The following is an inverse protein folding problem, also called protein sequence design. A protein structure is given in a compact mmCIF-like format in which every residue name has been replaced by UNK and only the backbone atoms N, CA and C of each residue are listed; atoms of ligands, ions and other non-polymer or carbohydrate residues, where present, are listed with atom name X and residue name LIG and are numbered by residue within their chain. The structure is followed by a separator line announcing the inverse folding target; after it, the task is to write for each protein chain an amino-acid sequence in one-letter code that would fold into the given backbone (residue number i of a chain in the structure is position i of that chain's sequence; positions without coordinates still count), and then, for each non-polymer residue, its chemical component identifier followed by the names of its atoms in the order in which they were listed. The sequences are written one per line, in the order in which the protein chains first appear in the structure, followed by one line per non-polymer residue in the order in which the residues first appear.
data_IF_930999375574
#
_entry.id   IF_930999375574
#
_cell.length_a   1.000
_cell.length_b   1.000
_cell.length_c   1.000
_cell.angle_alpha   90.00
_cell.angle_beta   90.00
_cell.angle_gamma   90.00
#
_symmetry.space_group_name_H-M   'P 1'
#
loop_
_entity.id
_entity.type
_entity.pdbx_description
1 polymer ?
#
# COMPACT_ATOMS: atom_id res chain seq x y z
N UNK A 1 -28.53 11.09 -4.91
CA UNK A 1 -28.09 12.49 -4.43
C UNK A 1 -27.67 11.90 -2.95
N UNK A 2 -26.40 12.75 -2.67
CA UNK A 2 -25.53 12.49 -1.71
C UNK A 2 -26.08 14.19 -0.48
N UNK A 3 -26.99 13.59 0.58
CA UNK A 3 -27.17 14.57 1.15
C UNK A 3 -26.00 15.47 1.86
N UNK A 4 -26.00 16.78 2.30
CA UNK A 4 -25.13 17.52 2.80
C UNK A 4 -24.78 16.73 4.30
N UNK A 5 -23.04 17.10 4.17
CA UNK A 5 -22.56 15.97 5.36
C UNK A 5 -22.51 16.93 6.43
N UNK A 6 -22.80 16.20 7.73
CA UNK A 6 -22.93 17.28 9.24
C UNK A 6 -21.74 16.75 9.31
N UNK A 7 -20.62 17.59 9.73
CA UNK A 7 -19.40 17.46 10.58
C UNK A 7 -19.13 16.74 12.30
N UNK A 8 -18.91 15.32 12.16
CA UNK A 8 -19.11 14.83 13.24
C UNK A 8 -19.88 13.35 12.92
N UNK A 9 -20.28 13.10 11.65
CA UNK A 9 -21.28 12.32 11.49
C UNK A 9 -20.99 11.13 10.92
N UNK A 10 -21.10 9.79 11.23
CA UNK A 10 -19.93 8.88 10.10
C UNK A 10 -20.94 9.09 8.72
N UNK A 11 -19.43 8.78 8.19
CA UNK A 11 -19.74 9.42 6.43
C UNK A 11 -20.45 8.09 5.86
N UNK A 12 -20.64 6.30 6.39
CA UNK A 12 -21.42 5.71 6.23
C UNK A 12 -22.73 5.83 5.80
N UNK A 13 -23.32 7.43 6.65
CA UNK A 13 -25.00 7.81 6.96
C UNK A 13 -25.50 8.42 5.34
N UNK A 14 -24.13 9.25 4.90
CA UNK A 14 -24.03 10.21 3.76
C UNK A 14 -24.04 9.52 2.25
N UNK A 15 -23.07 8.27 2.14
CA UNK A 15 -22.76 7.66 0.67
C UNK A 15 -22.47 6.46 1.18
N UNK A 16 -23.07 5.53 -0.18
CA UNK A 16 -22.83 4.24 0.06
C UNK A 16 -21.55 4.29 -0.97
N UNK A 17 -20.76 3.18 -0.62
CA UNK A 17 -19.60 3.08 -1.08
C UNK A 17 -19.81 1.39 -2.01
N UNK A 18 -19.18 1.58 -3.15
CA UNK A 18 -19.05 0.48 -4.17
C UNK A 18 -17.48 0.17 -4.63
N UNK A 19 -16.89 -0.84 -3.92
CA UNK A 19 -15.35 -0.82 -4.19
C UNK A 19 -15.42 -1.36 -5.61
N UNK A 20 -14.52 -0.98 -6.21
CA UNK A 20 -13.74 -1.64 -7.73
C UNK A 20 -12.41 -2.37 -6.76
N UNK A 21 -12.67 -3.42 -6.40
CA UNK A 21 -11.41 -4.01 -5.41
C UNK A 21 -11.10 -5.21 -6.62
N UNK A 22 -9.65 -5.45 -6.26
CA UNK A 22 -9.07 -6.57 -6.96
C UNK A 22 -9.44 -8.08 -5.91
N UNK A 23 -10.30 -8.84 -7.02
CA UNK A 23 -10.40 -10.52 -6.22
C UNK A 23 -9.28 -11.23 -4.90
N UNK A 24 -9.99 -12.10 -4.77
CA UNK A 24 -8.93 -13.02 -4.14
C UNK A 24 -8.76 -12.53 -2.34
N UNK A 25 -7.61 -13.54 -1.70
CA UNK A 25 -7.43 -12.95 -0.45
C UNK A 25 -7.16 -12.07 -0.13
N UNK A 26 -6.75 -10.82 -1.22
CA UNK A 26 -5.66 -9.49 -0.33
C UNK A 26 -7.10 -8.06 -1.38
N UNK A 27 -7.93 -8.40 -0.67
CA UNK A 27 -9.15 -7.96 -1.61
C UNK A 27 -8.74 -6.12 -1.22
N UNK A 28 -7.47 -5.56 -2.31
CA UNK A 28 -7.37 -4.47 -2.31
C UNK A 28 -7.85 -3.35 -2.86
N UNK A 29 -7.97 -1.63 -3.12
CA UNK A 29 -8.59 -0.96 -3.83
C UNK A 29 -7.75 -1.15 -5.23
N UNK A 30 -8.93 -1.30 -6.26
CA UNK A 30 -8.92 -1.14 -7.45
C UNK A 30 -8.91 -0.14 -8.48
N UNK A 31 -10.10 1.04 -7.89
CA UNK A 31 -9.85 2.09 -8.38
C UNK A 31 -9.56 3.41 -7.17
N UNK A 32 -9.39 4.68 -7.99
CA UNK A 32 -9.51 5.75 -7.25
C UNK A 32 -10.67 6.20 -5.33
N UNK A 33 -10.23 6.57 -5.28
CA UNK A 33 -10.76 7.33 -3.88
C UNK A 33 -11.47 6.43 -3.14
N UNK A 34 -10.33 5.42 -2.75
CA UNK A 34 -10.73 3.77 -2.05
C UNK A 34 -9.84 4.16 -0.80
N UNK A 35 -9.10 5.14 -0.86
CA UNK A 35 -7.95 4.53 0.30
C UNK A 35 -8.57 4.34 2.04
N UNK A 36 -9.94 5.12 1.88
CA UNK A 36 -10.50 5.12 3.32
C UNK A 36 -11.00 3.60 3.61
N UNK A 37 -11.08 2.69 2.71
CA UNK A 37 -11.83 1.52 2.92
C UNK A 37 -10.61 0.27 2.65
N UNK A 38 -9.22 1.06 2.58
CA UNK A 38 -8.01 -0.23 2.78
C UNK A 38 -7.90 0.17 3.98
N UNK A 39 -7.76 1.82 4.32
CA UNK A 39 -7.36 1.68 5.80
C UNK A 39 -8.38 1.27 6.52
N UNK A 40 -9.93 1.22 6.46
CA UNK A 40 -10.91 0.80 8.08
C UNK A 40 -10.55 -0.53 7.70
N UNK A 41 -9.55 -1.49 6.78
CA UNK A 41 -9.54 -2.97 6.53
C UNK A 41 -8.06 -2.68 7.39
N UNK A 42 -7.38 -2.10 8.01
CA UNK A 42 -5.61 -2.09 8.14
C UNK A 42 -5.58 -2.40 9.63
N UNK A 43 -4.69 -2.49 10.22
CA UNK A 43 -4.16 -2.96 11.90
C UNK A 43 -4.19 -1.25 12.21
N UNK A 44 -3.83 -0.06 11.38
CA UNK A 44 -3.57 1.12 11.20
C UNK A 44 -4.75 1.45 12.20
N UNK A 45 -5.98 1.55 11.24
CA UNK A 45 -7.27 1.76 11.97
C UNK A 45 -8.00 1.10 13.29
N UNK A 46 -7.28 0.23 12.96
CA UNK A 46 -7.87 -1.18 14.64
C UNK A 46 -7.07 -0.27 15.52
N UNK A 47 -6.01 0.71 15.23
CA UNK A 47 -4.94 1.33 16.57
C UNK A 47 -5.43 2.28 16.62
N UNK A 48 -6.59 3.13 16.08
CA UNK A 48 -7.02 4.42 15.86
C UNK A 48 -6.38 5.50 15.36
N UNK A 49 -5.40 5.00 14.33
CA UNK A 49 -4.49 5.62 13.39
C UNK A 49 -5.38 6.03 12.64
N UNK A 50 -5.53 7.56 12.08
CA UNK A 50 -6.19 8.17 11.13
C UNK A 50 -5.88 8.71 9.84
N UNK A 51 -5.86 9.37 9.06
CA UNK A 51 -5.58 10.08 7.96
C UNK A 51 -4.81 11.04 8.30
N UNK A 52 -5.04 11.89 9.56
CA UNK A 52 -4.05 13.20 9.52
C UNK A 52 -3.06 12.63 10.53
N UNK A 53 -2.67 11.45 10.78
CA UNK A 53 -1.39 11.12 11.36
C UNK A 53 -0.24 10.94 10.79
N UNK A 54 -0.88 10.75 9.34
CA UNK A 54 -0.01 10.76 8.41
C UNK A 54 0.13 11.93 7.43
N UNK A 55 -1.03 12.32 7.19
CA UNK A 55 -1.28 13.44 6.35
C UNK A 55 -1.61 14.90 6.69
N UNK A 56 -1.11 16.06 6.11
CA UNK A 56 -1.41 17.43 6.92
C UNK A 56 -2.56 18.21 5.64
N UNK A 57 -3.73 18.15 5.94
CA UNK A 57 -4.99 18.61 5.41
C UNK A 57 -4.96 19.73 4.81
N UNK A 58 -4.35 20.85 5.56
CA UNK A 58 -3.77 22.45 5.43
C UNK A 58 -2.32 22.00 4.24
N UNK A 59 -1.84 21.06 4.24
CA UNK A 59 -0.70 21.55 3.51
C UNK A 59 0.87 21.68 4.16
N UNK A 60 1.50 20.37 3.64
CA UNK A 60 2.78 20.34 3.80
C UNK A 60 3.90 20.43 2.53
N UNK A 61 5.55 20.60 3.51
CA UNK A 61 6.00 20.81 2.35
C UNK A 61 6.59 19.13 1.37
N UNK A 62 5.92 18.33 2.12
CA UNK A 62 6.12 17.25 1.70
C UNK A 62 5.29 16.37 0.48
N UNK A 63 5.66 15.73 -0.15
CA UNK A 63 4.78 15.07 -1.59
C UNK A 63 3.65 14.62 -0.85
N UNK A 64 2.46 14.71 -1.34
CA UNK A 64 1.57 13.67 -0.70
C UNK A 64 0.66 14.40 0.39
N UNK A 65 0.94 15.30 0.83
CA UNK A 65 0.74 16.15 2.03
C UNK A 65 1.43 15.57 3.28
N UNK A 66 2.35 14.71 3.19
CA UNK A 66 2.79 14.15 4.27
C UNK A 66 3.17 15.05 5.32
N UNK A 67 3.08 14.49 6.64
CA UNK A 67 3.60 15.26 7.72
C UNK A 67 5.24 15.23 7.78
N UNK A 68 5.73 13.75 7.62
CA UNK A 68 7.31 13.58 6.72
C UNK A 68 7.75 12.86 6.09
N UNK A 69 8.58 12.79 5.39
CA UNK A 69 8.91 12.18 4.50
C UNK A 69 8.77 10.81 4.61
N UNK A 70 7.99 9.84 3.70
CA UNK A 70 8.13 8.72 3.24
C UNK A 70 9.04 8.04 2.74
N UNK A 71 9.97 8.93 1.88
CA UNK A 71 11.17 8.52 1.12
C UNK A 71 12.30 7.80 2.09
N UNK A 72 12.19 8.34 3.13
CA UNK A 72 13.65 8.08 3.79
C UNK A 72 12.95 7.34 5.09
N UNK A 73 11.55 6.40 5.23
CA UNK A 73 11.30 6.07 6.18
C UNK A 73 10.84 7.10 7.69
N UNK A 74 10.59 7.97 7.30
CA UNK A 74 10.57 9.00 8.94
C UNK A 74 9.24 9.15 8.93
N UNK A 75 8.61 8.94 8.26
CA UNK A 75 7.23 9.16 8.70
C UNK A 75 6.67 7.68 9.49
N UNK A 76 7.07 6.57 8.89
CA UNK A 76 7.15 4.87 9.20
C UNK A 76 7.90 5.28 10.85
N UNK A 77 8.84 5.50 10.80
CA UNK A 77 9.69 5.00 11.65
C UNK A 77 9.80 6.09 13.06
N UNK A 78 8.68 7.09 12.95
CA UNK A 78 7.93 7.90 14.34
C UNK A 78 7.17 7.10 15.01
N UNK A 79 6.71 5.93 14.82
CA UNK A 79 5.57 5.36 15.03
C UNK A 79 6.58 3.87 15.53
N UNK A 80 7.16 3.51 14.50
CA UNK A 80 7.66 1.54 14.42
C UNK A 80 9.12 1.69 14.90
N UNK A 81 10.01 3.08 15.56
CA UNK A 81 11.46 3.12 15.52
C UNK A 81 11.75 2.20 16.79
N UNK A 82 10.95 2.10 17.47
CA UNK A 82 11.63 0.81 18.35
C UNK A 82 11.50 -0.35 17.99
N UNK A 83 10.71 -1.01 17.02
CA UNK A 83 10.76 -2.18 16.60
C UNK A 83 12.26 -1.95 15.23
N UNK A 84 12.47 -0.91 14.55
CA UNK A 84 13.05 -0.73 13.84
C UNK A 84 14.88 0.30 14.10
N UNK A 85 15.19 0.41 15.22
CA UNK A 85 16.07 1.34 15.96
C UNK A 85 17.38 1.49 14.68
N UNK A 86 17.33 1.16 13.60
CA UNK A 86 18.30 1.51 13.01
C UNK A 86 18.17 0.92 11.16
N UNK A 87 19.13 1.73 10.75
CA UNK A 87 18.76 0.86 9.31
C UNK A 87 19.62 -0.86 9.32
N UNK A 88 20.19 -1.55 9.93
CA UNK A 88 20.60 -2.71 9.91
C UNK A 88 19.20 -3.43 10.20
N UNK A 89 18.52 -3.03 11.37
CA UNK A 89 16.93 -3.36 11.80
C UNK A 89 16.14 -3.38 10.66
N UNK A 90 16.42 -2.22 9.71
CA UNK A 90 15.18 -2.65 8.39
C UNK A 90 16.03 -3.44 7.36
N UNK A 91 16.74 -3.22 7.56
CA UNK A 91 17.74 -4.54 6.64
C UNK A 91 17.68 -5.81 6.64
N UNK A 92 17.45 -6.06 7.93
CA UNK A 92 17.29 -7.66 8.35
C UNK A 92 15.80 -8.04 8.02
N UNK A 93 15.14 -7.25 8.24
CA UNK A 93 13.76 -7.40 8.28
C UNK A 93 13.28 -7.33 6.60
N UNK A 94 13.77 -6.67 6.46
CA UNK A 94 13.67 -6.48 4.04
C UNK A 94 14.14 -7.45 3.43
N UNK A 95 15.44 -7.83 4.26
CA UNK A 95 16.11 -8.77 3.34
C UNK A 95 17.09 -7.91 2.12
N UNK A 96 16.97 -6.50 2.19
CA UNK A 96 17.29 -5.94 1.08
C UNK A 96 18.40 -4.89 1.50
N UNK A 97 19.10 -4.51 1.03
CA UNK A 97 20.40 -3.38 1.18
C UNK A 97 19.26 -2.11 1.37
N UNK A 98 20.28 -1.22 2.46
CA UNK A 98 19.35 -0.39 3.02
C UNK A 98 19.12 0.98 2.14
N UNK A 99 18.75 1.28 0.93
CA UNK A 99 18.73 2.78 0.27
C UNK A 99 17.73 3.29 0.12
N UNK A 100 16.72 3.92 1.23
CA UNK A 100 15.48 4.02 0.99
C UNK A 100 15.01 5.26 0.12
N UNK A 101 15.98 6.16 -0.11
CA UNK A 101 15.81 7.12 -0.89
C UNK A 101 16.22 7.23 -2.00
N UNK A 102 17.23 6.13 -2.73
CA UNK A 102 17.90 6.65 -3.51
C UNK A 102 16.90 5.52 -4.53
N UNK A 103 17.49 4.11 -4.06
CA UNK A 103 16.75 3.18 -5.25
C UNK A 103 15.20 2.51 -4.52
N UNK A 104 14.42 2.91 -3.48
CA UNK A 104 13.39 2.33 -2.71
C UNK A 104 13.35 1.12 -2.22
N UNK A 105 15.09 0.41 -1.89
CA UNK A 105 14.89 -0.37 -1.95
C UNK A 105 14.85 -0.22 -0.25
N UNK A 106 14.03 -1.10 0.81
CA UNK A 106 14.00 -0.67 2.57
C UNK A 106 13.16 0.24 2.39
N UNK A 107 12.26 1.04 1.79
CA UNK A 107 11.70 1.86 1.95
C UNK A 107 9.92 1.07 2.28
N UNK A 108 10.10 1.64 3.51
CA UNK A 108 8.91 0.64 3.99
C UNK A 108 7.58 0.78 3.08
N UNK A 109 6.77 1.65 2.92
CA UNK A 109 5.89 2.29 1.40
C UNK A 109 6.75 1.28 0.50
N UNK A 110 7.38 1.53 0.16
CA UNK A 110 7.55 0.35 -1.24
C UNK A 110 6.92 -1.46 -1.36
N UNK A 111 6.82 -1.74 -0.02
CA UNK A 111 6.52 -2.97 0.34
C UNK A 111 5.07 -3.29 0.56
N UNK A 112 4.73 -2.22 1.87
CA UNK A 112 3.75 -2.30 2.64
C UNK A 112 2.13 -1.07 2.39
N UNK A 113 2.68 -0.16 0.96
CA UNK A 113 2.25 0.44 0.53
C UNK A 113 2.00 0.38 -1.18
N UNK A 114 1.86 -0.87 -1.69
CA UNK A 114 1.82 -1.54 -3.11
C UNK A 114 0.84 -0.72 -3.66
N UNK A 115 0.92 -0.30 -4.98
CA UNK A 115 0.30 0.45 -5.74
C UNK A 115 -0.61 -0.57 -6.24
N UNK A 116 -2.27 -0.79 -6.14
CA UNK A 116 -3.33 -1.48 -6.50
C UNK A 116 -4.14 -0.50 -7.10
N UNK A 117 -4.07 0.57 -7.41
CA UNK A 117 -5.19 1.19 -7.66
C UNK A 117 -5.04 2.62 -9.20
N UNK A 118 -5.86 2.85 -9.75
CA UNK A 118 -5.72 3.44 -11.11
C UNK A 118 -6.64 4.53 -10.20
N UNK A 119 -6.02 6.23 -10.68
CA UNK A 119 -6.73 7.03 -10.85
C UNK A 119 -6.34 7.31 -12.86
N UNK A 120 -5.14 7.93 -12.68
CA UNK A 120 -5.08 8.27 -14.14
C UNK A 120 -4.27 7.23 -15.20
N UNK A 121 -3.62 6.55 -14.24
CA UNK A 121 -2.79 5.23 -14.54
C UNK A 121 -2.74 4.12 -13.73
N UNK A 122 -2.88 2.65 -14.55
CA UNK A 122 -2.45 1.28 -13.49
C UNK A 122 -1.19 1.59 -12.74
N UNK A 123 -2.42 1.35 -11.13
CA UNK A 123 -0.99 1.39 -10.52
C UNK A 123 -0.38 2.85 -10.18
N UNK A 124 -1.13 3.95 -10.33
CA UNK A 124 -0.73 5.26 -9.86
C UNK A 124 -1.13 5.52 -8.50
N UNK A 125 -2.11 4.65 -7.49
CA UNK A 125 -2.22 5.18 -6.12
C UNK A 125 -2.24 3.59 -5.61
N UNK A 126 -1.64 4.05 -4.35
CA UNK A 126 -1.24 3.27 -3.11
C UNK A 126 -2.59 2.95 -2.15
N UNK A 127 -2.15 1.55 -1.61
CA UNK A 127 -3.18 0.85 -0.88
C UNK A 127 -2.63 1.44 0.47
N UNK A 128 -4.08 2.07 1.40
CA UNK A 128 -3.68 1.96 2.61
C UNK A 128 -3.90 0.51 3.00
N UNK A 129 -4.45 0.01 3.07
CA UNK A 129 -4.32 -1.59 4.17
C UNK A 129 -3.12 -1.95 4.96
N UNK A 130 -2.10 -1.52 4.13
CA UNK A 130 -0.27 -1.50 4.68
C UNK A 130 0.12 -2.92 4.68
N UNK A 131 -0.78 -3.97 4.26
CA UNK A 131 -0.70 -5.31 4.29
C UNK A 131 0.52 -5.67 2.68
N UNK A 132 1.23 -6.55 3.00
CA UNK A 132 2.50 -6.76 2.07
C UNK A 132 1.26 -7.76 0.73
N UNK A 133 1.39 -7.85 0.14
CA UNK A 133 0.94 -8.61 -0.98
C UNK A 133 1.48 -9.48 -1.89
N UNK A 134 1.70 -10.89 -1.55
CA UNK A 134 2.92 -11.50 -1.48
C UNK A 134 2.65 -12.11 -2.92
N UNK A 135 3.89 -12.53 -3.62
CA UNK A 135 3.99 -12.95 -5.04
C UNK A 135 2.80 -14.39 -5.35
N UNK A 136 2.88 -14.96 -4.09
CA UNK A 136 2.15 -16.26 -4.30
C UNK A 136 0.75 -15.59 -4.40
N UNK A 137 0.01 -14.63 -4.51
CA UNK A 137 -1.18 -14.26 -4.47
C UNK A 137 -1.30 -14.47 -5.79
N UNK A 138 -0.54 -13.44 -6.39
CA UNK A 138 -0.27 -12.98 -7.62
C UNK A 138 -0.18 -14.24 -8.76
N UNK A 139 0.79 -15.27 -8.52
CA UNK A 139 0.50 -16.56 -8.82
C UNK A 139 -0.92 -17.19 -9.42
N UNK A 140 -1.44 -17.26 -8.05
CA UNK A 140 -2.92 -17.78 -7.67
C UNK A 140 -3.75 -16.83 -8.85
N UNK A 141 -4.07 -15.89 -8.85
CA UNK A 141 -4.44 -15.29 -9.94
C UNK A 141 -4.30 -15.16 -11.49
N UNK A 142 -3.04 -15.32 -11.42
CA UNK A 142 -2.27 -15.29 -13.15
C UNK A 142 -2.82 -17.16 -13.76
N UNK A 143 -2.93 -18.10 -12.67
CA UNK A 143 -3.00 -19.09 -13.16
C UNK A 143 -4.73 -19.20 -13.18
N UNK A 144 -5.71 -18.54 -12.74
CA UNK A 144 -7.02 -18.43 -12.97
C UNK A 144 -7.53 -17.34 -14.30
N UNK A 145 -6.82 -16.24 -14.45
CA UNK A 145 -7.31 -15.04 -15.32
C UNK A 145 -5.38 -14.58 -15.52
N UNK A 146 -4.60 -14.85 -17.13
CA UNK A 146 -3.29 -13.98 -17.19
C UNK A 146 -3.69 -12.54 -17.31
N UNK A 147 -5.06 -12.07 -17.52
CA UNK A 147 -5.22 -10.91 -18.03
C UNK A 147 -5.62 -10.05 -16.53
N UNK A 148 -5.86 -10.72 -15.43
CA UNK A 148 -6.69 -9.67 -14.44
C UNK A 148 -6.20 -9.86 -13.02
N UNK A 149 -4.40 -10.24 -13.25
CA UNK A 149 -3.68 -10.29 -11.99
C UNK A 149 -3.21 -8.73 -11.51
N UNK A 150 -3.69 -9.09 -10.07
CA UNK A 150 -3.79 -8.12 -8.83
C UNK A 150 -1.79 -7.76 -8.68
N UNK A 151 -1.37 -6.71 -8.72
CA UNK A 151 -0.05 -6.13 -8.36
C UNK A 151 0.25 -6.73 -7.22
N UNK A 152 1.57 -7.18 -7.08
CA UNK A 152 2.29 -7.48 -5.32
C UNK A 152 3.19 -6.82 -4.97
N UNK A 153 3.30 -6.55 -3.52
CA UNK A 153 4.59 -6.26 -3.06
C UNK A 153 6.08 -5.92 -3.92
N UNK A 154 6.44 -7.64 -4.65
CA UNK A 154 7.58 -7.71 -4.93
C UNK A 154 7.98 -7.20 -6.65
N UNK A 155 6.79 -6.66 -7.27
CA UNK A 155 6.80 -6.10 -8.88
C UNK A 155 7.13 -4.66 -9.07
N UNK A 156 6.61 -4.02 -8.35
CA UNK A 156 7.72 -2.70 -8.18
C UNK A 156 8.64 -2.43 -8.36
N UNK A 157 9.31 -3.48 -8.08
CA UNK A 157 10.86 -3.29 -8.24
C UNK A 157 11.41 -4.56 -9.15
N UNK A 158 10.84 -5.48 -8.86
CA UNK A 158 10.94 -6.80 -9.03
C UNK A 158 10.19 -7.02 -10.68
N UNK A 159 10.47 -6.55 -11.79
CA UNK A 159 9.22 -6.24 -13.07
C UNK A 159 9.54 -7.50 -13.86
N UNK A 160 10.42 -8.07 -13.79
CA UNK A 160 9.97 -9.51 -14.46
C UNK A 160 9.43 -10.50 -13.78
N UNK A 161 9.45 -10.50 -12.37
CA UNK A 161 8.58 -11.60 -11.95
C UNK A 161 7.21 -11.34 -11.90
N UNK A 162 5.98 -10.21 -12.74
CA UNK A 162 4.83 -10.27 -12.86
C UNK A 162 4.85 -10.45 -14.62
N UNK A 163 5.35 -10.85 -15.25
CA UNK A 163 5.18 -10.88 -16.80
C UNK A 163 4.78 -12.33 -16.75
N UNK A 164 5.32 -13.54 -16.29
CA UNK A 164 4.91 -15.11 -17.21
C UNK A 164 4.49 -15.68 -16.04
N UNK A 165 4.40 -16.86 -15.96
CA UNK A 165 4.16 -17.82 -14.72
C UNK A 165 5.72 -18.03 -14.09
N UNK A 166 6.10 -17.95 -15.02
CA UNK A 166 7.86 -19.18 -14.62
C UNK A 166 8.16 -17.72 -13.44
N UNK A 167 7.72 -16.06 -14.31
CA UNK A 167 8.53 -14.66 -13.27
C UNK A 167 7.65 -14.98 -11.97
N UNK A 168 6.56 -15.07 -12.01
CA UNK A 168 5.63 -15.28 -10.79
C UNK A 168 6.03 -15.99 -9.38
N UNK A 169 6.46 -17.44 -10.13
CA UNK A 169 7.12 -18.54 -9.57
C UNK A 169 8.58 -18.25 -8.80
N UNK A 170 9.12 -17.37 -9.46
CA UNK A 170 10.41 -16.80 -9.17
C UNK A 170 10.53 -16.03 -7.85
N UNK A 171 9.06 -14.96 -8.04
CA UNK A 171 9.14 -14.26 -7.06
C UNK A 171 8.53 -15.22 -5.43
N UNK A 172 7.55 -15.98 -6.00
CA UNK A 172 7.55 -16.82 -4.70
C UNK A 172 8.92 -17.58 -4.09
N UNK A 173 9.29 -18.25 -4.52
CA UNK A 173 10.37 -18.80 -4.16
C UNK A 173 11.75 -17.81 -3.66
N UNK A 174 11.36 -16.54 -4.16
CA UNK A 174 12.27 -15.91 -3.59
C UNK A 174 11.88 -15.05 -1.81
N UNK A 175 10.35 -14.90 -2.27
CA UNK A 175 9.76 -14.60 -0.73
C UNK A 175 9.71 -15.53 0.27
#
# INVERSE_FOLDING_TARGET
DNKPYAVGEPLNAYYQFKPGEWGGMEAHAKSHHQQWHDLLRSKHYRAKVTCVACHDAHGSQNRYQMVKQDVNNDLCLTCHGKRFPNPDAVRKHTRHSYAPETTGTSRCSSCHMVKTAXSAEAGDIHSHDFKIIKPAASLAEFKKDPKTVAPNSCNGCHKDWGKSEEGYAAGVQAS
#
